data_IF_624406408512
#
_entry.id   IF_624406408512
#
_cell.length_a   1.000
_cell.length_b   1.000
_cell.length_c   1.000
_cell.angle_alpha   90.00
_cell.angle_beta   90.00
_cell.angle_gamma   90.00
#
_symmetry.space_group_name_H-M   'P 1'
#
loop_
_entity.id
_entity.type
_entity.pdbx_description
1 polymer ?
#
# COMPACT_ATOMS: atom_id res chain seq x y z
N UNK A 1 0.38 1.65 -30.77
CA UNK A 1 1.37 2.76 -30.23
C UNK A 1 2.66 2.24 -30.47
N UNK A 2 3.44 3.09 -30.83
CA UNK A 2 4.86 2.30 -31.34
C UNK A 2 5.75 2.64 -29.50
N UNK A 3 5.63 1.49 -29.42
CA UNK A 3 6.72 0.96 -28.85
C UNK A 3 7.71 1.30 -28.56
N UNK A 4 9.10 2.49 -27.61
CA UNK A 4 10.09 3.10 -27.97
C UNK A 4 10.43 4.27 -28.35
N UNK A 5 9.56 4.96 -29.39
CA UNK A 5 9.61 6.46 -29.20
C UNK A 5 9.76 7.30 -28.39
N UNK A 6 8.97 7.11 -26.63
CA UNK A 6 9.30 7.49 -25.60
C UNK A 6 10.92 7.43 -25.23
N UNK A 7 11.08 6.54 -24.94
CA UNK A 7 12.53 5.70 -24.54
C UNK A 7 13.72 6.61 -25.72
N UNK A 8 13.28 6.57 -26.93
CA UNK A 8 14.40 7.16 -27.63
C UNK A 8 14.46 8.81 -27.27
N UNK A 9 13.19 9.22 -26.93
CA UNK A 9 12.89 10.75 -26.68
C UNK A 9 13.61 11.46 -25.23
N UNK A 10 13.56 10.34 -24.45
CA UNK A 10 14.10 10.56 -23.44
C UNK A 10 15.73 10.64 -23.31
N UNK A 11 16.16 9.94 -23.73
CA UNK A 11 17.39 9.22 -24.09
C UNK A 11 18.02 10.95 -24.93
N UNK A 12 17.35 11.59 -25.83
CA UNK A 12 17.82 12.77 -26.67
C UNK A 12 17.59 14.18 -24.92
N UNK A 13 17.33 13.72 -24.27
CA UNK A 13 16.80 15.14 -23.40
C UNK A 13 17.92 14.42 -21.80
N UNK A 14 18.04 13.92 -21.63
CA UNK A 14 18.99 13.11 -20.95
C UNK A 14 18.41 12.52 -19.48
N UNK A 15 16.54 11.93 -19.90
CA UNK A 15 16.51 11.51 -18.52
C UNK A 15 16.67 10.05 -18.84
N UNK A 16 16.67 9.54 -17.63
CA UNK A 16 16.64 8.22 -17.15
C UNK A 16 15.05 7.95 -17.23
N UNK A 17 14.78 6.81 -17.91
CA UNK A 17 13.36 6.42 -18.15
C UNK A 17 12.82 5.84 -17.03
N UNK A 18 13.54 5.71 -16.26
CA UNK A 18 12.95 4.53 -14.58
C UNK A 18 12.14 6.56 -13.86
N UNK A 19 13.54 7.27 -14.13
CA UNK A 19 13.09 9.06 -13.54
C UNK A 19 11.61 9.11 -14.06
N UNK A 20 11.51 9.81 -15.20
CA UNK A 20 10.44 9.93 -15.93
C UNK A 20 9.25 8.91 -15.84
N UNK A 21 9.55 7.48 -15.51
CA UNK A 21 7.90 6.92 -15.08
C UNK A 21 7.53 7.20 -13.52
N UNK A 22 8.61 7.59 -12.77
CA UNK A 22 8.01 8.02 -11.54
C UNK A 22 7.49 9.08 -11.49
N UNK A 23 7.89 10.09 -12.44
CA UNK A 23 7.29 11.71 -12.64
C UNK A 23 5.81 11.99 -13.08
N UNK A 24 5.61 11.22 -14.02
CA UNK A 24 4.75 10.73 -14.47
C UNK A 24 3.38 10.49 -13.42
N UNK A 25 4.10 9.09 -12.45
CA UNK A 25 3.32 8.50 -11.40
C UNK A 25 2.81 9.29 -10.58
N UNK A 26 3.60 10.40 -10.51
CA UNK A 26 3.02 11.55 -9.03
C UNK A 26 2.10 12.62 -9.45
N UNK A 27 2.52 12.90 -11.16
CA UNK A 27 1.76 14.01 -11.84
C UNK A 27 0.45 13.40 -12.02
N UNK A 28 0.06 11.83 -11.87
CA UNK A 28 -1.30 10.82 -12.13
C UNK A 28 -2.19 11.48 -11.23
N UNK A 29 -1.10 11.31 -9.81
CA UNK A 29 -1.70 10.42 -8.85
C UNK A 29 -1.76 12.19 -7.68
N UNK A 30 -0.79 12.97 -8.34
CA UNK A 30 -0.64 14.59 -6.75
C UNK A 30 -1.01 15.72 -7.93
N UNK A 31 -1.20 15.11 -9.25
CA UNK A 31 -1.13 16.51 -10.10
C UNK A 31 -1.53 17.88 -9.90
N UNK A 32 -2.19 18.23 -8.77
CA UNK A 32 -3.01 19.69 -8.64
C UNK A 32 -1.94 20.01 -6.82
N UNK A 33 -1.91 18.95 -6.05
CA UNK A 33 -0.99 19.45 -5.39
C UNK A 33 0.43 20.14 -5.21
N UNK A 34 0.75 20.98 -6.08
CA UNK A 34 2.29 21.66 -6.92
C UNK A 34 2.86 22.24 -5.39
N UNK A 35 2.04 23.33 -4.92
CA UNK A 35 2.80 23.82 -4.18
C UNK A 35 2.68 23.28 -2.53
N UNK A 36 1.50 22.10 -2.12
CA UNK A 36 2.09 21.17 -0.68
C UNK A 36 3.38 20.42 -0.68
N UNK A 37 3.87 20.43 -2.20
CA UNK A 37 4.73 19.02 -2.54
C UNK A 37 5.97 19.53 -3.04
N UNK A 38 6.35 21.13 -3.00
CA UNK A 38 7.32 21.58 -3.78
C UNK A 38 8.80 21.42 -3.12
N UNK A 39 8.74 21.41 -1.73
CA UNK A 39 9.96 20.88 -0.83
C UNK A 39 10.43 19.24 -0.72
N UNK A 40 9.03 18.75 -1.15
CA UNK A 40 9.44 17.39 -1.26
C UNK A 40 10.46 16.78 -2.41
N UNK A 41 11.61 15.88 -1.61
CA UNK A 41 12.15 15.04 -2.72
C UNK A 41 11.43 14.22 -3.64
N UNK A 42 11.53 13.83 -5.23
CA UNK A 42 10.92 12.91 -5.97
C UNK A 42 10.78 11.93 -5.41
N UNK A 43 11.92 10.77 -4.71
CA UNK A 43 11.78 9.98 -4.22
C UNK A 43 10.98 9.36 -2.93
N UNK A 44 10.64 10.61 -2.30
CA UNK A 44 9.26 10.76 -1.33
C UNK A 44 8.25 10.90 -2.03
N UNK A 45 7.96 11.74 -3.07
CA UNK A 45 6.93 12.11 -3.48
C UNK A 45 6.23 10.41 -4.38
N UNK A 46 7.31 10.02 -4.87
CA UNK A 46 6.95 8.45 -5.46
C UNK A 46 6.18 7.62 -4.63
N UNK A 47 6.62 7.72 -3.36
CA UNK A 47 5.99 6.63 -2.47
C UNK A 47 4.58 7.23 -2.09
N UNK A 48 4.68 8.14 -1.79
CA UNK A 48 2.98 8.66 -1.38
C UNK A 48 2.20 8.68 -2.49
N UNK A 49 3.03 8.83 -3.70
CA UNK A 49 1.73 8.40 -5.11
C UNK A 49 1.69 6.98 -5.52
N UNK A 50 2.25 6.08 -4.24
CA UNK A 50 2.02 4.34 -4.64
C UNK A 50 1.11 4.30 -3.15
N UNK A 51 0.84 4.95 -2.54
CA UNK A 51 -0.52 4.61 -1.22
C UNK A 51 -1.53 5.14 -1.74
N UNK A 52 -2.41 4.47 -1.70
CA UNK A 52 -3.98 4.66 -2.51
C UNK A 52 -4.60 6.15 -1.85
N UNK A 53 -5.28 6.96 -2.73
CA UNK A 53 -5.69 8.46 -2.25
C UNK A 53 -6.83 8.31 -0.40
N UNK A 54 -7.23 7.17 -0.64
CA UNK A 54 -8.00 6.68 0.37
C UNK A 54 -7.21 6.70 2.08
N UNK A 55 -5.99 5.93 1.86
CA UNK A 55 -5.32 5.97 3.44
C UNK A 55 -3.81 7.17 3.12
N UNK A 56 -3.96 8.14 2.24
CA UNK A 56 -2.88 9.37 2.14
C UNK A 56 -3.53 10.24 3.67
N UNK A 57 -4.52 10.27 3.70
CA UNK A 57 -5.53 11.57 4.30
C UNK A 57 -5.97 11.01 6.02
N UNK A 58 -5.41 9.41 6.16
CA UNK A 58 -5.68 8.68 7.69
C UNK A 58 -4.62 9.41 8.19
N UNK A 59 -4.55 9.56 9.51
CA UNK A 59 -3.44 10.02 10.06
C UNK A 59 -2.80 8.58 10.42
N UNK A 60 -1.60 7.77 10.09
CA UNK A 60 -0.77 6.45 10.26
C UNK A 60 -0.10 6.77 11.53
N UNK A 61 0.05 6.10 12.73
CA UNK A 61 1.26 5.56 13.67
C UNK A 61 2.29 4.66 12.66
N UNK A 62 3.48 6.15 12.95
CA UNK A 62 5.01 4.97 12.81
C UNK A 62 5.52 4.26 13.38
N UNK A 63 5.70 3.31 13.36
CA UNK A 63 6.44 1.59 13.67
C UNK A 63 7.20 2.44 14.75
N UNK A 64 8.24 2.99 14.28
CA UNK A 64 9.43 3.39 15.20
C UNK A 64 9.39 4.55 15.75
N UNK A 65 8.50 5.87 16.22
CA UNK A 65 8.63 7.02 16.61
C UNK A 65 7.70 7.10 17.26
N UNK A 66 6.76 5.97 17.17
CA UNK A 66 4.94 6.03 17.57
C UNK A 66 4.14 7.37 17.46
N UNK A 67 5.01 7.91 16.91
CA UNK A 67 4.28 9.31 16.48
C UNK A 67 3.49 9.23 15.65
N UNK A 68 2.00 9.97 15.42
CA UNK A 68 1.13 9.83 14.81
C UNK A 68 1.31 11.03 13.87
N UNK A 69 1.84 10.51 12.15
CA UNK A 69 1.64 11.83 10.91
C UNK A 69 0.72 11.55 9.99
N UNK A 70 0.90 12.56 9.55
CA UNK A 70 -0.33 12.70 8.26
C UNK A 70 1.10 12.29 7.27
N UNK A 71 0.31 11.29 5.52
CA UNK A 71 1.63 10.99 4.95
C UNK A 71 2.68 11.69 4.32
N UNK A 72 1.95 13.48 4.38
CA UNK A 72 2.79 14.63 3.77
C UNK A 72 3.93 14.43 4.76
N UNK A 73 3.96 14.71 5.67
CA UNK A 73 4.91 15.00 7.07
C UNK A 73 5.84 14.34 7.26
N UNK A 74 5.91 12.80 7.04
CA UNK A 74 6.30 11.89 7.36
C UNK A 74 8.08 11.58 6.12
N UNK A 75 8.96 11.21 7.05
CA UNK A 75 10.29 10.90 5.97
C UNK A 75 10.58 9.19 5.02
N UNK A 76 11.70 9.43 4.35
CA UNK A 76 10.60 8.26 3.05
C UNK A 76 10.65 7.00 4.08
N UNK A 77 12.10 7.03 4.99
CA UNK A 77 11.98 6.00 5.75
C UNK A 77 10.83 5.35 6.70
N UNK A 78 9.89 6.02 7.18
CA UNK A 78 8.94 6.20 7.58
C UNK A 78 7.89 5.76 6.47
N UNK A 79 7.61 5.83 5.93
CA UNK A 79 6.47 6.12 4.91
C UNK A 79 6.91 4.15 4.53
N UNK A 80 8.41 3.90 4.23
CA UNK A 80 8.32 2.63 4.05
C UNK A 80 7.96 1.73 5.23
N UNK A 81 7.89 2.18 6.47
CA UNK A 81 7.65 1.01 7.29
C UNK A 81 5.95 0.92 7.54
N UNK A 82 5.50 2.38 6.84
CA UNK A 82 4.37 2.15 7.41
C UNK A 82 3.49 1.33 6.19
N UNK A 83 4.10 1.48 5.07
CA UNK A 83 3.50 1.04 3.73
C UNK A 83 3.83 -0.83 3.98
N UNK A 84 5.18 -1.50 4.62
CA UNK A 84 5.20 -2.43 5.06
C UNK A 84 4.46 -2.99 6.02
N UNK A 85 4.15 -2.36 6.96
CA UNK A 85 3.34 -2.55 8.54
C UNK A 85 1.71 -2.97 8.04
N UNK A 86 1.13 -1.78 7.08
CA UNK A 86 -0.19 -2.05 6.20
C UNK A 86 0.35 -3.08 5.42
N UNK A 87 0.98 -3.63 4.66
CA UNK A 87 1.34 -4.75 3.90
C UNK A 87 0.97 -5.82 4.86
N UNK A 88 1.69 -6.17 5.93
CA UNK A 88 1.80 -7.46 6.99
C UNK A 88 0.48 -7.67 7.72
N UNK A 89 -0.15 -6.50 7.43
CA UNK A 89 -1.65 -6.64 8.62
C UNK A 89 -2.36 -7.15 7.21
N UNK A 90 -2.32 -6.75 6.06
CA UNK A 90 -3.14 -7.09 5.13
C UNK A 90 -3.11 -8.85 4.90
N UNK A 91 -1.67 -8.94 4.69
CA UNK A 91 -1.26 -10.99 5.09
C UNK A 91 -1.41 -11.56 6.04
N UNK A 92 -2.00 -11.03 7.48
CA UNK A 92 -1.95 -11.61 8.18
C UNK A 92 -3.67 -11.75 8.25
N UNK A 93 -4.07 -10.92 7.44
CA UNK A 93 -6.24 -10.71 7.26
C UNK A 93 -6.52 -11.65 6.56
N UNK A 94 -5.48 -11.73 5.23
CA UNK A 94 -5.81 -12.64 4.16
C UNK A 94 -5.68 -14.17 4.44
N UNK A 95 -4.51 -14.35 4.99
CA UNK A 95 -4.15 -15.50 5.54
C UNK A 95 -5.34 -16.34 6.84
N UNK A 96 -5.48 -15.43 7.48
CA UNK A 96 -6.48 -15.81 8.32
C UNK A 96 -7.66 -16.30 7.60
N UNK A 97 -8.68 -14.81 6.76
CA UNK A 97 -9.31 -15.57 5.78
C UNK A 97 -9.53 -16.79 5.65
N UNK A 98 -8.31 -16.92 4.52
CA UNK A 98 -7.79 -18.25 4.11
C UNK A 98 -7.79 -19.54 4.83
N UNK A 99 -7.35 -19.65 6.21
CA UNK A 99 -7.35 -20.30 6.70
C UNK A 99 -9.20 -20.69 7.77
N UNK A 100 -9.46 -19.60 7.62
CA UNK A 100 -10.89 -19.70 8.47
C UNK A 100 -12.18 -20.18 7.52
N UNK A 101 -11.63 -20.02 6.04
CA UNK A 101 -12.31 -20.49 4.60
C UNK A 101 -12.26 -22.25 4.17
N UNK A 102 -11.14 -22.38 4.76
CA UNK A 102 -10.50 -23.91 4.41
C UNK A 102 -11.11 -24.76 5.52
N UNK A 103 -10.74 -24.15 6.85
CA UNK A 103 -11.42 -24.57 8.27
C UNK A 103 -12.62 -25.09 8.57
N UNK A 104 -13.69 -23.86 7.69
CA UNK A 104 -15.08 -24.35 7.42
C UNK A 104 -15.19 -25.54 6.33
N UNK A 105 -14.06 -25.64 5.27
CA UNK A 105 -14.69 -27.01 4.20
C UNK A 105 -13.89 -27.96 4.50
N UNK A 106 -13.02 -28.06 5.51
CA UNK A 106 -12.34 -29.66 6.09
C UNK A 106 -13.41 -29.70 7.24
N UNK A 107 -13.89 -30.71 8.05
CA UNK A 107 -13.96 -30.70 9.39
C UNK A 107 -13.22 -31.60 10.14
N UNK A 108 -12.69 -30.02 10.09
CA UNK A 108 -11.89 -29.39 11.01
C UNK A 108 -12.17 -29.52 12.98
N UNK A 109 -12.55 -30.45 13.51
CA UNK A 109 -13.38 -30.56 14.98
C UNK A 109 -12.28 -29.60 15.85
N UNK A 110 -11.29 -28.69 15.70
CA UNK A 110 -10.88 -27.49 16.23
C UNK A 110 -11.35 -26.30 16.42
N UNK A 111 -11.51 -25.86 17.54
CA UNK A 111 -12.48 -24.55 17.47
C UNK A 111 -11.33 -23.56 16.98
N UNK A 112 -11.53 -22.66 15.82
CA UNK A 112 -10.39 -21.42 16.04
C UNK A 112 -10.51 -20.50 17.00
N UNK A 113 -9.33 -20.42 18.19
CA UNK A 113 -9.29 -19.92 19.18
C UNK A 113 -9.60 -18.33 18.93
N UNK A 114 -9.94 -17.63 18.29
CA UNK A 114 -9.88 -16.33 17.45
C UNK A 114 -11.37 -15.54 17.27
N UNK A 115 -11.86 -16.72 16.64
CA UNK A 115 -13.58 -16.09 16.46
C UNK A 115 -14.74 -16.70 17.37
N UNK A 116 -14.36 -17.05 18.49
CA UNK A 116 -15.19 -17.57 18.85
C UNK A 116 -16.77 -18.23 18.54
N UNK A 117 -16.70 -18.37 17.34
CA UNK A 117 -17.56 -18.71 16.84
C UNK A 117 -18.32 -20.17 17.08
N UNK A 118 -19.95 -20.34 18.10
CA UNK A 118 -19.53 -22.52 18.21
C UNK A 118 -20.23 -22.76 16.61
N UNK A 119 -19.58 -24.02 16.96
CA UNK A 119 -20.41 -25.28 15.60
C UNK A 119 -21.36 -25.07 15.44
N UNK A 120 -21.55 -24.39 14.26
CA UNK A 120 -23.12 -25.01 13.71
C UNK A 120 -23.30 -26.21 13.78
N UNK A 121 -24.26 -26.82 13.74
CA UNK A 121 -24.44 -28.32 13.68
C UNK A 121 -25.12 -27.90 12.46
N UNK A 122 -24.91 -28.80 11.38
CA UNK A 122 -25.83 -28.94 10.26
C UNK A 122 -26.60 -29.73 10.63
N UNK A 123 -27.89 -29.45 11.23
CA UNK A 123 -29.08 -30.17 11.43
C UNK A 123 -29.65 -30.90 9.95
N UNK A 124 -29.05 -31.91 9.46
CA UNK A 124 -29.82 -32.31 8.12
C UNK A 124 -31.25 -32.45 8.57
N UNK A 125 -32.44 -32.20 7.87
CA UNK A 125 -33.58 -32.62 7.74
C UNK A 125 -33.85 -32.96 6.30
#
# INVERSE_FOLDING_TARGET
MAHGQFGKWLESVGINERVAQMMMKVYSELGSKTSTYSEIGLNALYQIATIPPAEREKPHTIPSTGETKTVDEMTVRELREVKKALKEAEKSRSRHVTHCANCSRTLCWTPCKRTGRPYRRFSGS
#
